data_IF_685708891529
#
_entry.id   IF_685708891529
#
_cell.length_a   1.000
_cell.length_b   1.000
_cell.length_c   1.000
_cell.angle_alpha   90.00
_cell.angle_beta   90.00
_cell.angle_gamma   90.00
#
_symmetry.space_group_name_H-M   'P 1'
#
loop_
_entity.id
_entity.type
_entity.pdbx_description
1 polymer ?
#
# COMPACT_ATOMS: atom_id res chain seq x y z
N UNK A 1 -10.94 -9.76 13.50
CA UNK A 1 -9.63 -9.79 12.85
C UNK A 1 -8.97 -10.10 13.88
N UNK A 2 -7.76 -11.39 13.56
CA UNK A 2 -6.94 -11.67 14.77
C UNK A 2 -5.51 -10.94 14.64
N UNK A 3 -4.59 -11.17 15.92
CA UNK A 3 -3.61 -10.14 16.15
C UNK A 3 -2.69 -10.60 15.00
N UNK A 4 -2.65 -11.70 14.32
CA UNK A 4 -2.07 -12.46 13.28
C UNK A 4 -2.06 -11.24 11.75
N UNK A 5 -3.17 -11.40 11.77
CA UNK A 5 -3.61 -10.31 10.18
C UNK A 5 -3.27 -9.18 10.41
N UNK A 6 -3.31 -8.58 11.89
CA UNK A 6 -2.85 -6.91 12.16
C UNK A 6 -1.36 -6.90 11.92
N UNK A 7 -0.59 -8.03 12.65
CA UNK A 7 0.51 -7.96 12.40
C UNK A 7 1.40 -8.08 10.81
N UNK A 8 0.94 -8.97 9.81
CA UNK A 8 0.61 -9.39 8.50
C UNK A 8 0.30 -8.19 8.17
N UNK A 9 -0.59 -7.19 8.10
CA UNK A 9 -0.44 -6.27 7.28
C UNK A 9 0.71 -5.04 7.96
N UNK A 10 0.87 -5.12 8.96
CA UNK A 10 1.82 -4.65 9.69
C UNK A 10 3.22 -4.62 8.60
N UNK A 11 4.01 -5.92 8.66
CA UNK A 11 4.58 -6.84 8.26
C UNK A 11 4.98 -6.14 6.56
N UNK A 12 3.98 -6.02 5.64
CA UNK A 12 3.43 -5.98 4.54
C UNK A 12 4.37 -4.27 4.30
N UNK A 13 3.49 -3.67 5.32
CA UNK A 13 3.38 -1.93 5.19
C UNK A 13 5.02 -1.59 5.20
N UNK A 14 5.96 -2.77 6.06
CA UNK A 14 7.06 -2.10 6.33
C UNK A 14 8.27 -2.66 5.69
N UNK A 15 7.76 -3.86 4.63
CA UNK A 15 8.50 -4.47 4.10
C UNK A 15 8.61 -3.36 2.09
N UNK A 16 7.75 -2.80 2.18
CA UNK A 16 6.72 -2.21 1.07
C UNK A 16 7.69 -0.86 1.49
N UNK A 17 7.44 -0.19 2.65
CA UNK A 17 8.36 1.59 2.89
C UNK A 17 9.80 1.05 3.07
N UNK A 18 10.35 0.01 3.60
CA UNK A 18 11.73 -0.26 3.52
C UNK A 18 11.84 -1.65 3.13
N UNK A 19 12.04 -1.59 1.58
CA UNK A 19 12.29 -2.70 0.72
C UNK A 19 13.53 -3.44 1.01
N UNK A 20 14.95 -3.03 1.88
CA UNK A 20 16.00 -3.85 2.03
C UNK A 20 16.20 -4.24 3.44
N UNK A 21 14.95 -4.32 4.66
CA UNK A 21 14.55 -4.11 5.62
C UNK A 21 16.13 -4.22 6.48
N UNK A 22 16.34 -2.68 5.82
CA UNK A 22 17.68 -2.05 7.03
C UNK A 22 17.08 -1.93 8.70
N UNK A 23 15.82 -1.54 8.85
CA UNK A 23 15.54 -0.80 10.03
C UNK A 23 14.77 0.68 9.36
N UNK A 24 15.05 1.08 7.98
CA UNK A 24 15.10 2.92 7.59
C UNK A 24 14.02 2.38 6.25
N UNK A 25 12.71 3.32 6.67
CA UNK A 25 12.32 4.12 5.34
C UNK A 25 12.98 3.97 3.89
N UNK A 26 12.85 4.22 2.81
CA UNK A 26 13.80 3.94 1.56
C UNK A 26 13.70 5.43 1.29
N UNK A 27 12.63 6.15 1.32
CA UNK A 27 12.41 6.87 1.11
C UNK A 27 12.02 8.34 2.02
N UNK A 28 12.46 8.94 2.33
CA UNK A 28 12.20 10.08 3.57
C UNK A 28 10.99 10.96 3.25
N UNK A 29 10.97 11.35 1.71
CA UNK A 29 9.85 12.06 1.38
C UNK A 29 8.37 11.75 1.71
N UNK A 30 8.58 10.42 1.11
CA UNK A 30 7.39 9.80 1.47
C UNK A 30 7.04 9.30 2.86
N UNK A 31 7.67 9.13 3.49
CA UNK A 31 8.05 8.93 5.23
C UNK A 31 7.36 10.01 5.67
N UNK A 32 7.72 11.29 5.20
CA UNK A 32 7.06 12.68 5.09
C UNK A 32 6.02 13.28 5.15
N UNK A 33 5.61 12.77 3.42
CA UNK A 33 4.17 12.85 3.09
C UNK A 33 2.93 11.97 4.38
N UNK A 34 3.13 10.63 4.51
CA UNK A 34 2.11 9.35 4.77
C UNK A 34 1.86 10.30 6.60
N UNK A 35 3.39 10.53 6.94
CA UNK A 35 3.16 11.57 8.76
C UNK A 35 2.35 12.43 8.39
N UNK A 36 2.69 13.61 7.54
CA UNK A 36 2.13 14.65 7.51
C UNK A 36 0.50 14.27 7.88
N UNK A 37 -0.08 13.48 6.48
CA UNK A 37 -1.46 13.76 5.92
C UNK A 37 -1.62 12.05 6.94
N UNK A 38 -2.24 12.28 8.41
CA UNK A 38 -2.30 11.40 9.24
C UNK A 38 -2.84 9.84 8.59
N UNK A 39 -2.16 9.11 8.38
CA UNK A 39 -2.24 7.58 6.85
C UNK A 39 -2.95 6.97 7.65
N UNK A 40 -3.19 6.06 7.49
CA UNK A 40 -4.41 4.90 7.66
C UNK A 40 -4.77 4.00 7.01
N UNK A 41 -3.77 2.44 7.55
CA UNK A 41 -4.82 1.00 6.57
C UNK A 41 -6.23 0.54 7.70
N UNK A 42 -7.36 0.98 7.38
CA UNK A 42 -8.47 0.58 7.96
C UNK A 42 -8.75 -0.67 7.97
N UNK A 43 -8.66 -2.05 9.12
CA UNK A 43 -8.91 -3.25 8.91
C UNK A 43 -10.22 -3.73 9.83
N UNK A 44 -11.30 -4.04 8.73
CA UNK A 44 -12.64 -4.26 8.83
C UNK A 44 -12.81 -5.99 9.04
N UNK A 45 -13.76 -6.16 9.62
CA UNK A 45 -14.35 -7.73 9.81
C UNK A 45 -14.78 -8.01 8.39
N UNK A 46 -15.45 -6.95 8.41
CA UNK A 46 -15.99 -7.35 7.34
C UNK A 46 -16.76 -6.40 6.27
N UNK A 47 -17.10 -6.99 5.11
CA UNK A 47 -17.49 -5.01 4.73
C UNK A 47 -19.27 -4.77 4.78
N UNK A 48 -19.17 -3.75 5.13
CA UNK A 48 -20.30 -2.95 5.47
C UNK A 48 -20.23 -3.12 7.34
N UNK A 49 -19.29 -3.46 7.69
CA UNK A 49 -19.46 -3.57 9.34
C UNK A 49 -19.69 -2.32 10.35
N UNK A 50 -20.32 -2.65 10.99
CA UNK A 50 -20.50 -0.56 11.83
C UNK A 50 -19.71 -0.07 11.82
N UNK A 51 -17.98 -0.55 12.15
CA UNK A 51 -17.03 -0.19 12.18
C UNK A 51 -16.88 0.76 10.66
N UNK A 52 -16.61 0.24 9.42
CA UNK A 52 -16.72 0.79 8.39
C UNK A 52 -17.67 1.92 8.57
N UNK A 53 -18.86 1.62 8.64
CA UNK A 53 -19.75 2.24 8.48
C UNK A 53 -19.63 3.72 9.10
N UNK A 54 -19.43 3.90 10.28
CA UNK A 54 -18.87 5.15 11.25
C UNK A 54 -17.62 5.54 10.63
N UNK A 55 -16.64 4.83 9.45
CA UNK A 55 -15.09 5.43 9.10
C UNK A 55 -16.34 6.51 8.13
N UNK A 56 -16.60 5.64 7.20
CA UNK A 56 -17.20 6.12 5.60
C UNK A 56 -18.46 7.50 6.01
N UNK A 57 -19.37 7.26 7.22
CA UNK A 57 -19.81 8.57 7.50
C UNK A 57 -19.57 9.95 7.93
N UNK A 58 -17.89 9.88 8.20
CA UNK A 58 -17.23 10.70 8.38
C UNK A 58 -15.81 11.20 7.69
N UNK A 59 -16.55 10.39 6.99
CA UNK A 59 -14.80 10.13 5.80
C UNK A 59 -14.06 11.60 5.00
N UNK A 60 -15.19 12.41 4.93
CA UNK A 60 -15.13 13.62 4.29
C UNK A 60 -14.49 14.93 5.29
N UNK A 61 -15.36 14.45 6.54
CA UNK A 61 -14.86 15.65 7.42
C UNK A 61 -13.32 14.98 7.96
N UNK A 62 -12.92 13.54 8.37
CA UNK A 62 -11.85 13.14 8.23
C UNK A 62 -10.32 14.17 7.18
N UNK A 63 -10.96 13.77 5.68
CA UNK A 63 -9.82 14.37 5.04
C UNK A 63 -10.21 15.53 5.07
N UNK A 64 -11.13 16.51 5.18
CA UNK A 64 -10.92 18.26 4.41
C UNK A 64 -10.57 18.89 5.89
N UNK A 65 -10.59 18.36 7.49
CA UNK A 65 -10.79 18.90 8.27
C UNK A 65 -9.46 18.21 9.69
N UNK A 66 -8.93 16.96 9.26
CA UNK A 66 -8.03 16.58 9.63
C UNK A 66 -7.11 15.79 9.28
N UNK A 67 -6.82 16.10 8.39
CA UNK A 67 -5.61 16.12 7.26
C UNK A 67 -5.52 14.13 7.45
N UNK A 68 -6.08 13.47 7.25
CA UNK A 68 -6.64 12.08 7.31
C UNK A 68 -6.43 11.67 6.27
N UNK A 69 -5.50 10.38 5.60
CA UNK A 69 -5.55 9.78 4.48
C UNK A 69 -5.95 8.37 4.52
N UNK A 70 -7.02 7.62 3.77
CA UNK A 70 -6.79 6.11 3.66
C UNK A 70 -7.35 5.80 1.81
N UNK A 71 -5.81 5.09 1.43
CA UNK A 71 -6.17 4.91 -0.22
C UNK A 71 -6.78 3.55 -0.15
N UNK A 72 -6.96 2.47 0.89
CA UNK A 72 -7.60 1.97 0.42
C UNK A 72 -8.36 1.10 2.18
N UNK A 73 -8.94 -0.15 1.99
CA UNK A 73 -9.33 -0.45 3.17
C UNK A 73 -8.83 -2.05 3.24
N UNK A 74 -8.80 -3.02 4.43
CA UNK A 74 -8.76 -4.54 3.79
C UNK A 74 -10.00 -4.94 4.76
N UNK A 75 -10.35 -6.08 4.20
CA UNK A 75 -11.53 -7.12 5.44
C UNK A 75 -11.03 -8.53 5.48
N UNK A 76 -11.48 -8.81 6.94
CA UNK A 76 -10.07 -9.77 7.39
C UNK A 76 -10.97 -11.01 6.31
N UNK A 77 -11.89 -11.19 5.33
CA UNK A 77 -11.57 -12.37 5.01
C UNK A 77 -10.15 -11.96 3.52
N UNK A 78 -9.65 -10.95 3.10
CA UNK A 78 -8.88 -10.80 2.40
C UNK A 78 -7.37 -10.88 2.78
N UNK A 79 -7.24 -11.07 3.83
CA UNK A 79 -5.86 -10.87 4.78
C UNK A 79 -5.31 -12.47 5.02
N UNK A 80 -4.77 -12.92 4.29
CA UNK A 80 -4.05 -14.56 4.19
C UNK A 80 -2.48 -14.24 4.85
N UNK A 81 -1.91 -14.61 5.83
CA UNK A 81 -0.56 -14.40 6.35
C UNK A 81 0.05 -15.74 5.81
N UNK A 82 -0.56 -16.80 5.57
CA UNK A 82 0.02 -17.73 4.78
C UNK A 82 0.44 -18.19 3.30
N UNK A 83 -0.26 -16.94 2.59
CA UNK A 83 0.41 -16.39 1.65
C UNK A 83 0.62 -15.30 0.73
N UNK A 84 1.40 -14.53 1.96
CA UNK A 84 1.42 -12.95 1.41
C UNK A 84 1.84 -12.42 -0.37
N UNK A 85 1.47 -11.43 -0.23
CA UNK A 85 0.71 -11.09 -2.03
C UNK A 85 0.39 -11.98 -3.30
N UNK A 86 -0.57 -13.35 -2.39
CA UNK A 86 -0.82 -14.15 -3.72
C UNK A 86 -2.00 -13.86 -3.81
N UNK A 87 -2.18 -13.14 -5.02
CA UNK A 87 -3.10 -12.68 -6.14
C UNK A 87 -4.53 -13.25 -5.45
N UNK A 88 -5.98 -13.35 -5.33
CA UNK A 88 -6.82 -14.05 -4.57
C UNK A 88 -7.20 -14.29 -3.50
N UNK A 89 -5.71 -14.78 -2.50
CA UNK A 89 -6.18 -15.05 -1.04
C UNK A 89 -5.68 -13.82 0.02
N UNK A 90 -4.61 -13.28 -0.64
CA UNK A 90 -3.93 -12.60 0.15
C UNK A 90 -3.94 -10.34 -0.35
N UNK A 91 -4.64 -9.86 -0.27
CA UNK A 91 -5.24 -8.47 -0.98
C UNK A 91 -4.01 -7.24 -0.17
N UNK A 92 -3.49 -7.88 0.94
CA UNK A 92 -2.64 -6.88 1.67
C UNK A 92 -1.61 -6.10 1.05
N UNK A 93 -0.94 -6.75 -0.14
CA UNK A 93 -0.05 -5.96 -0.88
C UNK A 93 -0.60 -4.92 -2.06
N UNK A 94 -1.47 -5.29 -1.91
CA UNK A 94 -2.56 -4.74 -3.47
C UNK A 94 -2.85 -3.18 -2.38
N UNK A 95 -3.63 -3.16 -1.38
CA UNK A 95 -4.27 -2.21 -1.00
C UNK A 95 -3.49 -1.57 0.30
N UNK A 96 -2.29 -2.11 0.39
CA UNK A 96 -1.46 -1.23 1.00
C UNK A 96 -0.56 -0.20 -0.19
N UNK A 97 -0.19 -0.65 -1.22
CA UNK A 97 0.51 -0.22 -2.30
C UNK A 97 -0.72 0.80 -2.62
N UNK A 98 -1.86 0.71 -3.12
CA UNK A 98 -3.17 2.20 -2.95
C UNK A 98 -2.93 2.40 -2.00
N UNK A 99 -2.58 2.34 -0.75
CA UNK A 99 -2.50 3.39 0.91
C UNK A 99 -1.39 4.02 0.34
N UNK A 100 0.03 3.61 0.22
CA UNK A 100 0.88 4.41 0.26
C UNK A 100 1.48 5.43 -0.80
N UNK A 101 0.43 4.86 -2.41
CA UNK A 101 0.75 5.63 -3.28
C UNK A 101 -0.67 6.42 -3.13
N UNK A 102 -1.79 6.37 -3.13
CA UNK A 102 -2.65 7.44 -2.76
C UNK A 102 -2.40 8.41 -1.77
N UNK A 103 -1.68 8.21 -0.54
CA UNK A 103 -1.37 9.11 -0.03
C UNK A 103 0.22 9.30 0.03
N UNK A 104 0.71 9.03 -1.02
CA UNK A 104 2.49 9.61 -0.57
C UNK A 104 2.51 10.04 -2.18
N UNK A 105 3.01 9.23 -3.14
CA UNK A 105 3.99 9.16 -4.30
C UNK A 105 2.88 9.92 -5.23
N UNK A 106 1.45 9.84 -5.32
CA UNK A 106 0.66 10.65 -6.19
C UNK A 106 1.08 12.56 -5.85
N UNK A 107 0.88 12.66 -4.77
CA UNK A 107 1.30 13.97 -3.92
C UNK A 107 2.49 14.50 -4.12
N UNK A 108 3.46 14.01 -3.63
CA UNK A 108 4.74 13.99 -4.18
C UNK A 108 5.59 14.24 -5.16
N UNK A 109 4.84 13.35 -6.39
CA UNK A 109 5.14 13.41 -7.74
C UNK A 109 4.38 13.35 -8.77
N UNK A 110 3.44 14.29 -8.74
CA UNK A 110 2.03 14.33 -9.63
C UNK A 110 2.22 14.53 -10.99
N UNK A 111 3.71 15.14 -11.48
CA UNK A 111 3.53 15.15 -12.74
C UNK A 111 4.08 13.70 -13.41
N UNK A 112 4.59 12.48 -12.60
CA UNK A 112 4.65 11.30 -12.71
C UNK A 112 3.77 10.53 -12.44
N UNK A 113 3.10 10.60 -11.47
CA UNK A 113 1.84 9.50 -10.83
C UNK A 113 0.41 9.74 -10.96
N UNK A 114 0.11 11.59 -11.05
CA UNK A 114 -0.77 12.11 -11.37
C UNK A 114 -1.89 10.85 -11.84
N UNK A 115 -3.07 11.04 -11.65
CA UNK A 115 -4.43 9.95 -11.83
C UNK A 115 -5.03 10.58 -12.87
N UNK A 116 -5.59 11.93 -12.80
CA UNK A 116 -6.01 12.43 -13.89
C UNK A 116 -5.82 12.54 -15.39
N UNK A 117 -6.71 12.39 -16.14
CA UNK A 117 -5.96 11.66 -17.75
C UNK A 117 -5.27 13.25 -18.36
N UNK A 118 -4.18 12.49 -19.09
CA UNK A 118 -2.90 13.42 -19.60
C UNK A 118 -2.10 14.49 -18.20
N UNK A 119 -2.60 14.15 -16.88
CA UNK A 119 -1.78 14.61 -16.12
C UNK A 119 -0.55 14.44 -15.72
N UNK A 120 0.06 13.22 -16.20
CA UNK A 120 1.28 12.46 -15.59
C UNK A 120 1.63 11.81 -16.50
N UNK A 121 3.31 11.16 -16.51
CA UNK A 121 3.75 10.55 -17.13
C UNK A 121 2.82 8.83 -17.23
N UNK A 122 3.06 8.78 -15.91
CA UNK A 122 1.90 7.11 -16.05
C UNK A 122 0.26 7.19 -16.36
N UNK A 123 -0.42 8.47 -16.72
CA UNK A 123 -1.67 8.41 -17.43
C UNK A 123 -1.67 8.37 -18.46
N UNK A 124 0.09 8.92 -19.27
CA UNK A 124 0.07 8.83 -20.70
C UNK A 124 0.46 7.09 -20.85
N UNK A 125 1.61 6.24 -19.92
CA UNK A 125 1.67 4.95 -19.98
C UNK A 125 -0.05 4.19 -20.41
N UNK A 126 -0.77 4.39 -19.26
CA UNK A 126 -1.85 3.91 -19.43
C UNK A 126 -2.38 3.93 -20.31
N UNK A 127 -2.59 5.13 -20.83
CA UNK A 127 -3.48 5.03 -22.30
C UNK A 127 -2.53 4.23 -23.37
N UNK A 128 -1.85 4.45 -23.35
CA UNK A 128 -0.22 3.06 -24.40
C UNK A 128 -1.18 1.99 -23.97
N UNK A 129 -1.20 1.50 -22.73
CA UNK A 129 -1.45 0.01 -22.44
C UNK A 129 -2.60 -0.41 -22.72
N UNK A 130 -3.61 0.47 -22.56
CA UNK A 130 -4.90 0.23 -23.30
C UNK A 130 -5.58 0.45 -24.46
N UNK A 131 -4.52 1.04 -24.91
CA UNK A 131 -4.52 0.77 -26.85
C UNK A 131 -5.18 2.35 -27.17
N UNK A 132 -5.57 3.27 -26.03
CA UNK A 132 -5.92 4.62 -26.34
C UNK A 132 -6.59 4.61 -24.79
N UNK A 133 -6.96 6.43 -24.70
CA UNK A 133 -7.61 6.95 -23.80
C UNK A 133 -8.90 7.08 -23.49
N UNK A 134 -9.08 5.91 -22.50
CA UNK A 134 -10.52 5.40 -22.13
C UNK A 134 -10.79 5.94 -20.60
N UNK A 135 -11.79 7.01 -20.91
CA UNK A 135 -12.36 7.39 -19.59
C UNK A 135 -13.29 6.76 -18.69
N UNK A 136 -13.92 5.74 -18.99
CA UNK A 136 -14.66 4.52 -18.59
C UNK A 136 -14.58 3.49 -19.17
N UNK A 137 -14.74 2.64 -18.44
CA UNK A 137 -14.56 1.09 -19.15
C UNK A 137 -15.70 1.16 -20.25
N UNK A 138 -14.62 1.18 -21.47
CA UNK A 138 -15.29 0.23 -23.32
C UNK A 138 -16.43 -0.91 -22.93
N UNK A 139 -16.56 -1.03 -23.89
CA UNK A 139 -17.51 -2.47 -24.43
C UNK A 139 -16.34 -3.64 -24.56
N UNK A 140 -15.37 -3.21 -25.31
CA UNK A 140 -14.00 -3.87 -25.50
C UNK A 140 -13.19 -3.58 -25.78
N UNK A 141 -11.65 -3.73 -25.30
CA UNK A 141 -10.45 -2.97 -25.53
C UNK A 141 -9.99 -3.12 -26.70
N UNK A 142 -8.91 -2.37 -27.59
CA UNK A 142 -8.33 -3.11 -28.53
C UNK A 142 -7.28 -4.02 -28.00
N UNK A 143 -7.38 -5.19 -29.44
CA UNK A 143 -6.46 -6.31 -29.05
C UNK A 143 -4.79 -6.16 -28.99
N UNK A 144 -4.26 -5.16 -28.95
CA UNK A 144 -3.00 -4.56 -28.95
C UNK A 144 -2.60 -4.13 -26.97
N UNK A 145 -3.80 -4.01 -26.60
CA UNK A 145 -3.48 -3.84 -25.38
C UNK A 145 -3.02 -4.76 -24.56
N UNK A 146 -2.39 -4.83 -23.27
CA UNK A 146 -2.26 -5.60 -22.05
C UNK A 146 -3.07 -5.23 -20.69
N UNK A 147 -3.98 -4.22 -20.31
CA UNK A 147 -4.50 -3.23 -19.52
C UNK A 147 -5.80 -3.21 -19.85
N UNK A 148 -6.74 -4.05 -19.10
CA UNK A 148 -8.32 -4.53 -19.64
C UNK A 148 -9.50 -4.55 -18.48
N UNK A 149 -8.73 -3.63 -17.29
CA UNK A 149 -9.95 -3.37 -15.87
C UNK A 149 -11.27 -3.57 -16.82
N UNK A 150 -12.14 -4.53 -15.88
CA UNK A 150 -13.76 -4.79 -16.04
C UNK A 150 -14.70 -4.51 -14.83
N UNK A 151 -13.94 -3.56 -13.97
CA UNK A 151 -14.65 -2.82 -12.48
C UNK A 151 -15.72 -1.72 -13.15
N UNK A 152 -16.84 -1.81 -13.86
CA UNK A 152 -17.65 -0.42 -14.34
C UNK A 152 -17.82 -0.03 -13.64
N UNK A 153 -17.44 -0.03 -12.09
CA UNK A 153 -17.70 0.63 -10.84
C UNK A 153 -16.18 1.97 -11.25
N UNK A 154 -15.73 1.75 -11.87
CA UNK A 154 -14.36 2.35 -11.54
C UNK A 154 -14.65 3.46 -12.85
N UNK A 155 -13.76 4.38 -12.34
CA UNK A 155 -13.70 5.52 -13.08
C UNK A 155 -12.18 5.98 -13.80
N UNK A 156 -11.43 7.04 -14.88
CA UNK A 156 -10.24 7.26 -14.72
C UNK A 156 -8.99 6.71 -13.88
N UNK A 157 -9.39 7.35 -12.84
CA UNK A 157 -8.16 7.61 -11.75
C UNK A 157 -8.16 6.46 -11.06
N UNK A 158 -9.41 5.71 -10.84
CA UNK A 158 -9.59 4.49 -10.31
C UNK A 158 -8.46 3.29 -11.11
N UNK A 159 -9.07 3.57 -12.35
CA UNK A 159 -8.20 2.64 -13.41
C UNK A 159 -6.45 3.07 -13.27
N UNK A 160 -6.12 4.07 -13.18
CA UNK A 160 -4.63 4.62 -13.07
C UNK A 160 -4.07 4.19 -11.66
N UNK A 161 -4.80 4.12 -10.76
CA UNK A 161 -4.52 3.55 -9.13
C UNK A 161 -4.07 1.67 -9.95
N UNK A 162 -4.98 1.58 -10.11
CA UNK A 162 -5.09 0.11 -10.37
C UNK A 162 -4.07 -0.21 -11.51
N UNK A 163 -4.27 0.54 -12.17
CA UNK A 163 -2.81 0.07 -13.58
C UNK A 163 -1.41 0.22 -12.45
N UNK A 164 -1.65 1.24 -11.99
CA UNK A 164 -0.09 1.54 -10.78
C UNK A 164 0.17 0.33 -9.98
N UNK A 165 -0.71 -0.46 -9.77
CA UNK A 165 -0.63 -1.38 -8.73
C UNK A 165 -0.43 -2.96 -9.94
N UNK A 166 -0.75 -3.12 -10.28
CA UNK A 166 -0.37 -4.14 -11.74
C UNK A 166 0.87 -4.24 -11.69
N UNK A 167 1.65 -2.95 -12.62
CA UNK A 167 3.19 -2.60 -12.80
C UNK A 167 3.66 -3.29 -11.97
N UNK A 168 3.68 -2.41 -10.54
CA UNK A 168 4.17 -2.65 -9.02
C UNK A 168 4.58 -4.30 -9.14
N UNK A 169 3.59 -4.76 -8.36
CA UNK A 169 3.57 -6.29 -8.90
C UNK A 169 4.04 -7.29 -9.79
N UNK A 170 3.61 -7.04 -10.93
CA UNK A 170 4.37 -7.46 -12.02
C UNK A 170 5.57 -7.52 -11.97
N UNK A 171 6.54 -6.43 -11.77
CA UNK A 171 7.51 -6.30 -11.72
C UNK A 171 8.37 -6.82 -10.71
N UNK A 172 7.61 -7.05 -9.74
CA UNK A 172 7.92 -7.89 -8.38
C UNK A 172 8.26 -9.45 -8.49
N UNK A 173 7.39 -9.30 -9.55
CA UNK A 173 7.23 -11.12 -10.29
C UNK A 173 6.18 -11.65 -9.58
N UNK A 174 5.09 -11.23 -8.63
CA UNK A 174 4.13 -12.08 -7.65
C UNK A 174 3.27 -11.85 -8.57
N UNK A 175 3.15 -11.69 -10.04
CA UNK A 175 2.00 -12.34 -10.68
C UNK A 175 2.52 -13.74 -11.83
N UNK A 176 4.22 -13.89 -11.58
CA UNK A 176 4.69 -15.03 -12.41
C UNK A 176 4.59 -16.66 -11.61
N UNK A 177 2.99 -16.53 -11.78
CA UNK A 177 2.27 -18.10 -11.23
C UNK A 177 1.70 -18.20 -12.18
N UNK A 178 1.44 -19.42 -12.99
CA UNK A 178 0.81 -20.10 -13.88
C UNK A 178 -1.17 -19.75 -13.31
N UNK A 179 -1.55 -19.77 -11.85
CA UNK A 179 -2.71 -19.82 -11.70
C UNK A 179 -2.91 -18.68 -11.43
N UNK A 180 -2.48 -17.64 -10.85
CA UNK A 180 -2.40 -15.99 -10.81
C UNK A 180 -2.42 -16.05 -12.38
N UNK A 181 -1.70 -15.88 -13.26
CA UNK A 181 -1.69 -15.21 -14.39
C UNK A 181 -3.00 -15.61 -15.19
N UNK A 182 -3.42 -17.08 -15.40
CA UNK A 182 -4.76 -17.26 -15.86
C UNK A 182 -5.69 -17.11 -15.17
N UNK A 183 -5.55 -16.78 -14.30
CA UNK A 183 -6.80 -15.83 -13.41
C UNK A 183 -7.00 -14.43 -13.58
N UNK A 184 -6.02 -14.05 -14.05
CA UNK A 184 -5.89 -12.11 -14.24
C UNK A 184 -5.73 -12.62 -15.77
N UNK A 185 -5.35 -12.98 -16.48
CA UNK A 185 -5.60 -12.80 -18.22
C UNK A 185 -6.81 -11.76 -18.42
N UNK A 186 -8.08 -11.57 -17.98
CA UNK A 186 -9.09 -11.05 -18.71
C UNK A 186 -8.73 -9.61 -18.39
N UNK A 187 -7.97 -8.99 -17.72
CA UNK A 187 -7.52 -7.57 -17.32
C UNK A 187 -6.02 -7.03 -17.12
N UNK A 188 -5.30 -8.13 -16.81
CA UNK A 188 -3.87 -7.89 -17.21
C UNK A 188 -3.00 -9.66 -17.97
N UNK A 189 -2.30 -8.59 -18.92
CA UNK A 189 -1.79 -10.03 -19.69
C UNK A 189 0.30 -10.33 -19.28
N UNK A 190 0.23 -8.98 -18.74
CA UNK A 190 2.14 -8.67 -18.44
C UNK A 190 2.53 -9.91 -17.49
N UNK A 191 2.75 -10.96 -16.74
CA UNK A 191 2.79 -11.84 -15.64
C UNK A 191 3.86 -12.08 -15.25
N UNK A 192 5.07 -11.59 -16.13
CA UNK A 192 6.29 -11.88 -15.71
C UNK A 192 7.16 -10.52 -15.57
N UNK A 193 8.34 -10.23 -14.78
CA UNK A 193 9.05 -9.39 -15.26
C UNK A 193 9.45 -9.02 -16.37
N UNK A 194 9.85 -9.65 -16.73
CA UNK A 194 10.71 -9.99 -18.11
C UNK A 194 9.70 -9.58 -19.00
N UNK A 195 8.51 -10.19 -19.08
CA UNK A 195 6.75 -9.75 -20.30
C UNK A 195 7.03 -7.99 -19.99
N UNK A 196 6.51 -7.71 -18.59
CA UNK A 196 6.58 -6.28 -18.35
C UNK A 196 7.34 -5.15 -18.40
N UNK A 197 8.35 -5.76 -18.52
CA UNK A 197 10.22 -4.75 -19.12
C UNK A 197 9.80 -4.26 -20.72
N UNK A 198 9.17 -5.86 -21.65
CA UNK A 198 9.52 -5.91 -22.45
C UNK A 198 8.41 -5.40 -23.70
N UNK A 199 7.27 -5.10 -22.13
CA UNK A 199 6.38 -5.08 -23.33
C UNK A 199 5.32 -3.23 -22.99
N UNK A 200 5.45 -2.82 -21.43
CA UNK A 200 5.52 -2.11 -20.95
C UNK A 200 6.62 -1.12 -21.03
N UNK A 201 7.07 -0.56 -21.59
CA UNK A 201 8.84 0.07 -21.48
C UNK A 201 8.28 1.20 -20.63
N UNK A 202 7.53 1.96 -20.99
CA UNK A 202 7.00 3.60 -20.51
C UNK A 202 6.89 3.12 -18.96
N UNK A 203 6.40 2.16 -17.94
CA UNK A 203 6.03 2.34 -17.04
C UNK A 203 6.78 1.86 -16.28
N UNK A 204 7.51 0.66 -16.58
CA UNK A 204 8.74 -0.02 -16.12
C UNK A 204 9.71 0.96 -16.12
N UNK A 205 10.05 2.28 -16.99
CA UNK A 205 10.56 2.76 -16.47
C UNK A 205 10.56 3.87 -15.59
N UNK A 206 9.29 4.33 -15.26
CA UNK A 206 8.90 5.13 -14.56
C UNK A 206 9.22 4.31 -12.99
N UNK A 207 8.63 3.14 -12.56
CA UNK A 207 9.03 2.60 -11.40
C UNK A 207 9.88 1.87 -11.08
N UNK A 208 10.79 1.42 -12.19
CA UNK A 208 11.97 1.09 -11.79
C UNK A 208 13.16 2.43 -11.70
N UNK A 209 12.66 3.50 -11.84
CA UNK A 209 13.41 4.78 -11.70
C UNK A 209 14.11 4.94 -10.20
N UNK A 210 15.46 4.91 -9.62
CA UNK A 210 15.69 5.28 -8.24
C UNK A 210 15.64 6.38 -7.49
N UNK A 211 14.98 6.89 -8.18
CA UNK A 211 14.57 8.48 -7.86
C UNK A 211 13.01 8.70 -7.00
N UNK A 212 11.76 7.93 -7.92
CA UNK A 212 10.70 7.74 -7.08
C UNK A 212 10.79 6.43 -5.54
N UNK A 213 11.88 5.58 -5.72
CA UNK A 213 12.51 4.75 -4.38
C UNK A 213 10.72 4.24 -4.57
N UNK A 214 10.24 3.54 -5.61
CA UNK A 214 8.79 2.13 -5.67
C UNK A 214 9.81 1.24 -5.21
N UNK A 215 8.72 0.25 -3.73
CA UNK A 215 9.49 -1.06 -3.93
C UNK A 215 9.27 -2.15 -5.03
N UNK A 216 10.52 -2.72 -4.74
CA UNK A 216 11.10 -3.53 -5.92
C UNK A 216 11.08 -5.36 -5.69
N UNK A 217 11.40 -5.34 -4.57
CA UNK A 217 11.01 -6.43 -3.89
C UNK A 217 10.04 -6.77 -3.47
N UNK A 218 9.19 -8.36 -3.65
CA UNK A 218 7.85 -8.76 -3.37
C UNK A 218 8.15 -8.89 -1.35
N UNK A 219 7.08 -8.24 -0.65
CA UNK A 219 7.31 -8.96 0.25
C UNK A 219 7.11 -10.47 0.74
N UNK A 220 7.38 -10.64 2.06
CA UNK A 220 7.45 -12.17 2.25
C UNK A 220 6.36 -12.60 3.62
N UNK A 221 5.91 -11.02 3.98
CA UNK A 221 5.27 -11.12 5.12
C UNK A 221 5.60 -11.06 6.53
N UNK A 222 7.06 -11.24 6.64
CA UNK A 222 8.16 -11.07 7.99
C UNK A 222 9.54 -10.26 7.86
N UNK A 223 8.78 -9.34 7.49
CA UNK A 223 9.53 -7.80 7.75
C UNK A 223 10.88 -8.09 9.22
N UNK A 224 11.96 -8.31 8.93
CA UNK A 224 13.33 -8.56 9.94
C UNK A 224 14.62 -7.81 9.23
N UNK A 225 14.29 -6.64 10.50
CA UNK A 225 15.77 -5.79 10.29
C UNK A 225 17.06 -6.51 11.12
N UNK A 226 17.76 -7.04 9.91
CA UNK A 226 18.77 -7.45 10.50
C UNK A 226 19.83 -7.35 11.38
N UNK A 227 19.80 -8.08 12.31
CA UNK A 227 20.08 -7.60 13.72
C UNK A 227 21.70 -7.26 14.55
N UNK A 228 22.22 -7.33 13.07
CA UNK A 228 23.54 -7.15 13.02
C UNK A 228 24.10 -5.33 13.15
N UNK A 229 22.87 -4.79 12.38
CA UNK A 229 22.68 -2.99 12.66
C UNK A 229 22.23 -2.50 14.19
N UNK A 230 21.46 -3.47 14.90
CA UNK A 230 20.52 -3.19 16.43
C UNK A 230 22.10 -3.45 17.10
N UNK A 231 23.13 -4.12 17.03
CA UNK A 231 24.53 -4.25 17.63
C UNK A 231 25.26 -3.20 17.81
N UNK A 232 24.96 -1.88 16.99
CA UNK A 232 25.76 -0.98 17.15
C UNK A 232 25.65 0.28 18.26
N UNK A 233 24.04 0.24 19.07
CA UNK A 233 23.18 0.77 19.93
C UNK A 233 22.91 0.18 20.94
N UNK A 234 23.67 -0.23 22.24
CA UNK A 234 22.61 -0.62 23.29
C UNK A 234 22.30 0.77 23.78
N UNK A 235 20.38 0.53 23.07
CA UNK A 235 19.72 1.43 23.29
C UNK A 235 19.15 1.13 24.63
N UNK A 236 19.68 2.32 25.84
CA UNK A 236 18.50 2.64 27.06
C UNK A 236 17.07 2.31 26.18
N UNK A 237 16.33 1.56 26.84
CA UNK A 237 14.90 1.69 26.15
C UNK A 237 14.11 3.13 26.77
N UNK A 238 14.33 3.76 25.82
CA UNK A 238 13.93 5.36 26.22
C UNK A 238 12.31 5.70 25.21
N UNK A 239 11.16 5.96 25.87
CA UNK A 239 9.90 5.71 25.46
C UNK A 239 9.94 6.87 24.57
N UNK A 240 9.65 6.37 23.57
CA UNK A 240 9.13 7.36 22.41
C UNK A 240 7.85 8.58 22.75
N UNK A 241 6.50 7.38 23.16
CA UNK A 241 5.83 7.88 23.33
C UNK A 241 4.88 7.03 24.25
N UNK A 242 4.24 7.75 24.96
CA UNK A 242 2.90 7.54 26.27
C UNK A 242 1.35 7.46 26.12
N UNK A 243 0.66 6.86 25.14
CA UNK A 243 -0.73 6.85 24.95
C UNK A 243 -1.59 6.15 25.74
N UNK A 244 -3.16 6.69 25.93
CA UNK A 244 -4.04 5.88 26.33
C UNK A 244 -4.36 4.60 25.48
N UNK A 245 -4.93 3.79 25.59
CA UNK A 245 -5.65 3.21 24.59
C UNK A 245 -6.60 3.81 23.31
N UNK A 246 -6.86 5.16 23.28
CA UNK A 246 -7.53 5.53 22.38
C UNK A 246 -6.08 6.57 21.50
N UNK A 247 -4.83 6.53 21.49
CA UNK A 247 -3.78 6.83 21.18
C UNK A 247 -3.60 8.48 21.60
N UNK A 248 -4.24 8.71 22.91
CA UNK A 248 -3.87 10.38 23.29
C UNK A 248 -2.97 10.37 24.14
N UNK A 249 -1.86 11.39 24.07
CA UNK A 249 -0.63 11.75 25.13
C UNK A 249 -1.28 11.77 26.50
N UNK A 250 -1.83 11.29 27.62
CA UNK A 250 -2.06 11.39 28.88
C UNK A 250 -1.62 10.59 30.08
N UNK A 251 -1.44 11.35 31.04
CA UNK A 251 -0.17 10.87 32.08
C UNK A 251 -1.13 10.03 32.97
N UNK A 252 -2.38 10.16 33.08
CA UNK A 252 -3.30 9.78 34.24
C UNK A 252 -4.26 9.06 34.12
N UNK A 253 -3.97 7.74 32.63
CA UNK A 253 -4.83 6.62 32.95
C UNK A 253 -4.26 5.47 33.44
N UNK A 254 -5.48 4.54 33.76
CA UNK A 254 -4.74 3.69 34.59
C UNK A 254 -4.35 2.44 34.14
N UNK A 255 -4.56 2.68 32.39
CA UNK A 255 -3.70 1.82 32.01
C UNK A 255 -3.11 2.42 30.62
N UNK A 256 -2.10 2.66 29.81
CA UNK A 256 -0.98 3.60 29.16
C UNK A 256 -0.17 2.25 28.56
N UNK A 257 0.43 2.81 27.13
CA UNK A 257 0.68 2.17 26.70
C UNK A 257 1.92 2.88 25.83
N UNK A 258 3.19 2.45 26.27
CA UNK A 258 4.62 2.86 25.99
C UNK A 258 5.29 2.40 24.37
N UNK A 259 5.20 3.33 24.00
CA UNK A 259 5.66 3.16 22.53
C UNK A 259 7.34 3.30 23.06
N UNK A 260 8.20 2.00 22.67
CA UNK A 260 9.50 2.62 22.55
C UNK A 260 10.30 3.17 20.79
N UNK A 261 11.37 3.59 20.81
CA UNK A 261 12.28 4.58 20.13
C UNK A 261 12.48 3.27 18.93
N UNK A 262 13.16 1.89 19.25
CA UNK A 262 12.69 0.37 18.79
C UNK A 262 11.63 -0.11 18.50
N UNK A 263 10.49 0.66 18.21
CA UNK A 263 8.98 -0.13 17.95
C UNK A 263 8.44 -0.91 18.23
N UNK A 264 9.29 -1.14 20.13
CA UNK A 264 8.76 -2.24 21.01
C UNK A 264 7.56 -1.37 21.26
N UNK A 265 6.23 -2.20 21.86
CA UNK A 265 5.09 -1.49 22.18
C UNK A 265 4.73 -2.32 23.69
N UNK A 266 4.85 -1.51 24.98
CA UNK A 266 4.35 -2.28 25.90
C UNK A 266 3.49 -1.45 27.27
N UNK A 267 2.33 -2.43 27.30
CA UNK A 267 1.11 -2.32 28.22
C UNK A 267 1.30 -2.34 29.26
N UNK A 268 1.51 -0.51 30.13
CA UNK A 268 1.25 -0.77 31.53
C UNK A 268 0.23 -0.22 32.27
N UNK A 269 -0.18 -0.82 33.13
CA UNK A 269 -0.86 -1.04 33.97
C UNK A 269 -0.42 -0.11 35.77
N UNK A 270 -1.12 1.09 36.04
CA UNK A 270 -0.76 1.72 36.99
C UNK A 270 -1.82 1.63 37.63
N UNK A 271 -1.66 0.57 39.07
CA UNK A 271 -2.24 0.45 40.15
C UNK A 271 -1.64 1.06 41.20
N UNK A 272 -2.62 2.23 41.84
CA UNK A 272 -2.60 3.24 42.80
C UNK A 272 -2.13 2.62 44.19
#
# INVERSE_FOLDING_TARGET
>A
MSDLKVLHAAAIAAELLDNDEDGIIDDENVQNALMDVYTVMPLFAYEGSNAEEILFDNFDDLMDNNNFCAGAVLYNNEIDPSSPGFWGNDASVEEMLHTINACSHIEIYPDVFGLEPNSSEMSDAMDVARGGQFLTIPSNYPEEGWYHYDDWTCDYECMAMEYLYWCIVANMGLLDNNMICSGIYNEWELCTPEEFESTDVLMHAIITNPYYKMPQIAPDGNYCVNSNLLNQNSLTQKISKNVDFLGRENQDSHLSIDIYIDGSVHKKYIFK
#
